data_IF_523917941684
#
_entry.id   IF_523917941684
#
_cell.length_a   1.000
_cell.length_b   1.000
_cell.length_c   1.000
_cell.angle_alpha   90.00
_cell.angle_beta   90.00
_cell.angle_gamma   90.00
#
_symmetry.space_group_name_H-M   'P 1'
#
loop_
_entity.id
_entity.type
_entity.pdbx_description
1 polymer ?
#
# COMPACT_ATOMS: atom_id res chain seq x y z
N UNK A 1 -8.99 8.36 -5.27
CA UNK A 1 -10.13 8.76 -6.26
C UNK A 1 -9.86 10.12 -7.62
N UNK A 2 -9.55 9.48 -8.63
CA UNK A 2 -9.93 11.03 -9.61
C UNK A 2 -11.24 11.92 -9.15
N UNK A 3 -11.35 12.63 -8.55
CA UNK A 3 -12.46 13.30 -8.55
C UNK A 3 -12.26 14.43 -9.53
N UNK A 4 -13.31 14.93 -10.35
CA UNK A 4 -13.74 15.49 -11.39
C UNK A 4 -13.82 14.77 -12.66
N UNK A 5 -12.97 15.36 -13.75
CA UNK A 5 -12.56 14.86 -15.34
C UNK A 5 -11.29 14.07 -15.19
N UNK A 6 -11.83 12.82 -15.05
CA UNK A 6 -10.55 11.88 -14.92
C UNK A 6 -9.81 12.17 -16.74
N UNK A 7 -8.59 12.15 -17.01
CA UNK A 7 -8.23 11.80 -18.03
C UNK A 7 -7.91 10.15 -18.45
N UNK A 8 -8.20 9.68 -19.99
CA UNK A 8 -8.49 8.79 -20.52
C UNK A 8 -7.22 7.26 -20.17
N UNK A 9 -5.91 8.23 -19.84
CA UNK A 9 -5.12 7.50 -19.13
C UNK A 9 -5.65 6.90 -17.55
N UNK A 10 -5.75 7.46 -16.40
CA UNK A 10 -6.25 7.17 -15.05
C UNK A 10 -7.44 6.50 -15.49
N UNK A 11 -8.53 6.18 -16.30
CA UNK A 11 -9.56 5.27 -16.38
C UNK A 11 -8.37 4.10 -16.67
N UNK A 12 -7.96 3.99 -17.79
CA UNK A 12 -7.47 2.63 -18.63
C UNK A 12 -6.29 2.01 -17.18
N UNK A 13 -5.58 3.14 -16.35
CA UNK A 13 -4.72 2.39 -15.18
C UNK A 13 -5.83 1.60 -14.22
N UNK A 14 -6.96 2.47 -13.95
CA UNK A 14 -7.88 2.20 -12.70
C UNK A 14 -8.66 0.58 -13.45
N UNK A 15 -8.71 0.54 -14.85
CA UNK A 15 -9.10 -0.67 -15.15
C UNK A 15 -8.35 -2.19 -15.22
N UNK A 16 -7.25 -1.80 -14.93
CA UNK A 16 -6.08 -2.35 -15.08
C UNK A 16 -6.24 -2.65 -13.11
N UNK A 17 -5.46 -1.62 -12.27
CA UNK A 17 -5.59 -1.95 -11.22
C UNK A 17 -6.67 -2.99 -10.54
N UNK A 18 -7.94 -2.84 -10.97
CA UNK A 18 -9.27 -3.67 -10.57
C UNK A 18 -8.79 -5.20 -11.67
N UNK A 19 -8.45 -5.20 -12.69
CA UNK A 19 -8.10 -6.33 -12.94
C UNK A 19 -7.38 -7.30 -12.15
N UNK A 20 -6.02 -6.39 -11.98
CA UNK A 20 -4.99 -7.10 -11.70
C UNK A 20 -5.14 -7.50 -9.61
N UNK A 21 -6.09 -7.11 -9.23
CA UNK A 21 -6.58 -7.10 -7.82
C UNK A 21 -6.25 -5.73 -6.31
N UNK A 22 -5.26 -4.96 -7.70
CA UNK A 22 -5.21 -3.95 -7.04
C UNK A 22 -6.43 -3.28 -6.21
N UNK A 23 -6.01 -2.65 -4.49
CA UNK A 23 -6.50 -2.11 -3.57
C UNK A 23 -6.17 -0.63 -3.05
N UNK A 24 -6.06 1.22 -3.58
CA UNK A 24 -5.47 1.48 -2.50
C UNK A 24 -6.38 1.87 -1.56
N UNK A 25 -6.23 1.86 -0.28
CA UNK A 25 -6.41 2.02 0.91
C UNK A 25 -5.64 2.99 1.74
N UNK A 26 -6.06 4.00 1.73
CA UNK A 26 -5.40 5.55 2.32
C UNK A 26 -5.60 4.91 3.79
N UNK A 27 -4.70 5.53 4.50
CA UNK A 27 -5.24 5.66 6.12
C UNK A 27 -4.03 6.56 6.65
N UNK A 28 -4.76 7.56 7.55
CA UNK A 28 -3.50 8.87 8.13
C UNK A 28 -3.03 7.69 9.60
N UNK A 29 -1.53 7.90 9.64
CA UNK A 29 -0.64 7.37 10.57
C UNK A 29 0.38 8.70 11.04
N UNK A 30 1.03 8.51 12.07
CA UNK A 30 1.59 9.10 13.11
C UNK A 30 2.87 9.87 12.04
N UNK A 31 3.34 10.32 12.28
CA UNK A 31 4.57 10.97 11.14
C UNK A 31 6.27 10.09 11.57
N UNK A 32 6.28 10.16 12.92
CA UNK A 32 7.11 9.44 13.81
C UNK A 32 7.24 8.15 13.48
N UNK A 33 5.86 7.41 13.51
CA UNK A 33 5.73 5.99 12.99
C UNK A 33 6.35 5.31 11.46
N UNK A 34 6.03 6.44 10.71
CA UNK A 34 6.53 6.02 9.32
C UNK A 34 7.79 5.94 9.10
N UNK A 35 8.12 7.10 9.49
CA UNK A 35 9.68 7.59 9.50
C UNK A 35 10.55 6.24 10.22
N UNK A 36 10.07 6.23 11.32
CA UNK A 36 10.53 4.96 12.17
C UNK A 36 11.00 3.52 10.97
N UNK A 37 9.59 3.00 10.72
CA UNK A 37 9.37 2.42 10.01
C UNK A 37 10.26 2.15 8.79
N UNK A 38 10.41 3.33 7.57
CA UNK A 38 10.86 3.74 6.79
C UNK A 38 12.45 3.29 6.69
N UNK A 39 13.23 3.87 8.15
CA UNK A 39 14.19 3.75 8.66
C UNK A 39 14.66 2.06 8.37
N UNK A 40 13.75 1.50 9.69
CA UNK A 40 13.64 0.03 9.54
C UNK A 40 13.61 -0.98 8.65
N UNK A 41 12.97 -0.55 7.30
CA UNK A 41 12.85 -0.98 6.22
C UNK A 41 14.01 -1.01 5.76
N UNK A 42 14.85 0.30 5.28
CA UNK A 42 16.00 0.27 4.45
C UNK A 42 17.27 -0.30 5.19
N UNK A 43 17.41 -0.36 6.85
CA UNK A 43 18.39 -1.21 7.41
C UNK A 43 18.26 -2.51 7.44
N UNK A 44 17.18 -3.28 7.18
CA UNK A 44 16.70 -4.88 6.55
C UNK A 44 17.04 -5.11 5.23
N UNK A 45 17.21 -3.54 4.21
CA UNK A 45 17.34 -4.00 2.90
C UNK A 45 16.02 -4.45 2.01
N UNK A 46 14.69 -3.94 2.86
CA UNK A 46 13.38 -4.56 2.33
C UNK A 46 12.67 -3.56 1.87
N UNK A 47 11.39 -3.29 0.90
CA UNK A 47 10.85 -2.37 0.82
C UNK A 47 9.24 -2.41 1.37
N UNK A 48 9.58 -0.84 1.89
CA UNK A 48 8.26 -0.82 3.19
C UNK A 48 6.71 -1.09 2.63
N UNK A 49 6.67 -1.64 1.31
CA UNK A 49 5.31 -2.15 0.87
C UNK A 49 5.28 -3.86 0.93
N UNK A 50 6.22 -4.42 1.12
CA UNK A 50 6.72 -6.07 1.21
C UNK A 50 6.77 -6.35 2.55
N UNK A 51 7.33 -5.45 3.31
CA UNK A 51 7.06 -5.56 5.17
C UNK A 51 6.27 -5.54 5.30
N UNK A 52 5.08 -4.33 4.77
CA UNK A 52 3.84 -4.12 5.35
C UNK A 52 3.13 -5.75 4.98
N UNK A 53 3.25 -5.75 3.87
CA UNK A 53 2.38 -6.78 3.06
C UNK A 53 2.79 -7.94 4.11
N UNK A 54 3.69 -8.48 4.41
CA UNK A 54 4.19 -9.76 5.00
C UNK A 54 3.38 -9.03 6.85
N UNK A 55 3.65 -8.00 7.54
CA UNK A 55 2.89 -8.09 8.26
C UNK A 55 1.25 -8.21 8.67
N UNK A 56 0.66 -7.96 7.62
CA UNK A 56 -0.82 -7.76 7.51
C UNK A 56 -1.12 -9.76 6.55
N UNK A 57 -0.15 -10.26 6.21
CA UNK A 57 -0.27 -11.80 6.15
C UNK A 57 -0.77 -12.47 7.40
N UNK A 58 0.93 -12.45 8.09
CA UNK A 58 1.03 -13.00 9.40
C UNK A 58 -0.24 -12.46 10.45
N UNK A 59 -0.70 -11.33 10.81
CA UNK A 59 -1.79 -10.90 11.33
C UNK A 59 -3.00 -11.73 10.75
N UNK A 60 -3.46 -12.06 9.30
CA UNK A 60 -4.50 -12.47 9.22
C UNK A 60 -4.44 -13.80 9.50
N UNK A 61 -3.15 -14.73 9.12
CA UNK A 61 -2.93 -15.88 9.37
C UNK A 61 -3.08 -16.44 10.84
N UNK A 62 -2.83 -15.72 12.17
CA UNK A 62 -3.01 -16.06 13.56
C UNK A 62 -4.61 -15.98 14.03
N UNK A 63 -5.17 -14.92 13.21
CA UNK A 63 -6.37 -14.98 13.41
C UNK A 63 -7.62 -16.26 12.94
N UNK A 64 -7.21 -16.98 11.76
CA UNK A 64 -7.73 -18.12 11.21
C UNK A 64 -7.65 -18.93 11.87
#
# INVERSE_FOLDING_TARGET
MPVGKPTPQTIATKKYEKKAGWMSKSYKLKREVVEEFARACEEEGVSQASQLTKMMKEFVEKRK
#
